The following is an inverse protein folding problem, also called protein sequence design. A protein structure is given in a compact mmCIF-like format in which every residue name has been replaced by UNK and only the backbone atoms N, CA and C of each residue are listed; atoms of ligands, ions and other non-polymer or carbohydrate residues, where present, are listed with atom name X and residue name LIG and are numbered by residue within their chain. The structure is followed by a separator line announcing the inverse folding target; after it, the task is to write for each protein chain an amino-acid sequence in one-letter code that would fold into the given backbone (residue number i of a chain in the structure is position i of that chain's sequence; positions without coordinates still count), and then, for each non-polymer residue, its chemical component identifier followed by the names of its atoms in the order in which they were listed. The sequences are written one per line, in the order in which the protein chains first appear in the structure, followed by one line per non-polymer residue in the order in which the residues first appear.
data_IF_967698777311
#
_entry.id   IF_967698777311
#
_cell.length_a   1.000
_cell.length_b   1.000
_cell.length_c   1.000
_cell.angle_alpha   90.00
_cell.angle_beta   90.00
_cell.angle_gamma   90.00
#
_symmetry.space_group_name_H-M   'P 1'
#
loop_
_entity.id
_entity.type
_entity.pdbx_description
1 polymer ?
#
# COMPACT_ATOMS: atom_id res chain seq x y z
N UNK A 1 34.94 -15.31 44.39
CA UNK A 1 35.63 -15.90 42.86
C UNK A 1 33.86 -16.73 42.51
N UNK A 2 33.94 -15.96 41.22
CA UNK A 2 32.93 -17.11 39.97
C UNK A 2 31.24 -16.88 40.74
N UNK A 3 30.39 -17.22 39.91
CA UNK A 3 30.31 -16.79 37.80
C UNK A 3 29.60 -16.21 37.84
N UNK A 4 29.65 -14.88 36.27
CA UNK A 4 28.68 -14.87 35.99
C UNK A 4 27.62 -15.25 34.90
N UNK A 5 26.05 -15.26 35.13
CA UNK A 5 25.13 -15.84 34.26
C UNK A 5 24.73 -14.10 33.21
N UNK A 6 25.00 -14.13 32.66
CA UNK A 6 24.45 -13.01 31.67
C UNK A 6 23.42 -14.22 30.86
N UNK A 7 22.17 -13.60 31.46
CA UNK A 7 20.64 -13.72 30.54
C UNK A 7 20.21 -12.47 29.43
N UNK A 8 21.04 -13.57 28.06
CA UNK A 8 20.43 -12.75 26.57
C UNK A 8 19.28 -12.72 26.74
N UNK A 9 19.07 -11.03 26.57
CA UNK A 9 17.57 -10.72 26.45
C UNK A 9 17.24 -10.94 25.00
N UNK A 10 17.05 -11.79 24.38
CA UNK A 10 16.71 -12.35 22.75
C UNK A 10 15.36 -11.23 22.88
N UNK A 11 15.17 -10.60 22.59
CA UNK A 11 14.09 -9.19 21.74
C UNK A 11 13.64 -10.58 20.92
N UNK A 12 12.50 -11.35 21.16
CA UNK A 12 11.58 -11.83 20.16
C UNK A 12 10.68 -10.56 19.53
N UNK A 13 11.19 -9.66 18.61
CA UNK A 13 10.28 -9.07 18.08
C UNK A 13 9.13 -9.70 18.12
N UNK A 14 7.62 -9.16 18.57
CA UNK A 14 6.54 -9.59 18.42
C UNK A 14 6.02 -9.42 16.94
N UNK A 15 5.51 -9.89 15.84
CA UNK A 15 4.88 -9.95 14.92
C UNK A 15 3.67 -8.70 15.42
N UNK A 16 3.93 -7.35 15.38
CA UNK A 16 3.55 -6.27 15.22
C UNK A 16 2.05 -5.88 14.10
N UNK A 17 1.12 -6.04 14.33
CA UNK A 17 -0.29 -5.60 13.53
C UNK A 17 0.22 -3.90 13.96
N UNK A 18 0.55 -3.29 12.66
CA UNK A 18 0.91 -1.80 13.03
C UNK A 18 -0.06 -1.20 13.01
N UNK A 19 0.29 -0.42 14.48
CA UNK A 19 -1.09 0.54 14.82
C UNK A 19 -0.57 1.95 14.20
N UNK A 20 0.62 2.03 13.64
CA UNK A 20 0.88 3.64 13.07
C UNK A 20 1.75 3.42 12.18
N UNK A 21 0.74 4.44 11.00
CA UNK A 21 1.90 5.16 9.42
C UNK A 21 3.49 5.31 9.81
N UNK A 22 3.85 4.76 9.04
CA UNK A 22 5.23 4.93 8.87
C UNK A 22 5.76 6.11 8.13
N UNK A 23 6.76 6.85 8.06
CA UNK A 23 7.69 7.82 6.90
C UNK A 23 7.59 6.88 5.83
N UNK A 24 7.65 8.26 4.97
CA UNK A 24 8.14 7.48 3.24
C UNK A 24 9.64 6.94 3.39
N UNK A 25 11.04 7.00 3.84
CA UNK A 25 11.76 7.07 3.46
C UNK A 25 12.14 5.61 4.57
N UNK A 26 11.07 5.30 5.61
CA UNK A 26 11.07 3.97 6.56
C UNK A 26 10.30 3.11 5.93
N UNK A 27 9.24 3.47 5.35
CA UNK A 27 8.33 2.67 4.27
C UNK A 27 9.10 1.97 3.57
N UNK A 28 9.98 2.63 2.16
CA UNK A 28 10.78 2.35 1.23
C UNK A 28 11.75 1.30 1.51
N UNK A 29 12.58 1.63 2.94
CA UNK A 29 13.56 0.84 3.29
C UNK A 29 12.83 -0.59 3.75
N UNK A 30 11.87 -0.36 4.25
CA UNK A 30 11.09 -1.54 4.72
C UNK A 30 10.64 -2.65 3.75
N UNK A 31 10.16 -1.68 2.52
CA UNK A 31 9.60 -2.55 1.20
C UNK A 31 10.17 -3.11 0.36
N UNK A 32 11.97 -2.90 0.54
CA UNK A 32 13.20 -3.34 -0.04
C UNK A 32 13.35 -4.76 0.33
N UNK A 33 13.43 -4.45 1.97
CA UNK A 33 13.51 -5.64 2.43
C UNK A 33 12.42 -6.51 2.32
N UNK A 34 11.34 -6.07 2.35
CA UNK A 34 10.19 -7.11 2.34
C UNK A 34 10.92 -8.01 0.67
N UNK A 35 10.70 -7.45 -0.44
CA UNK A 35 10.66 -7.86 -1.23
C UNK A 35 12.02 -9.11 -1.36
N UNK A 36 13.55 -8.81 -0.65
CA UNK A 36 14.19 -9.59 -0.56
C UNK A 36 13.85 -10.84 0.09
N UNK A 37 13.00 -10.75 1.46
CA UNK A 37 12.81 -11.89 2.09
C UNK A 37 11.37 -12.63 1.50
N UNK A 38 10.65 -12.03 0.74
CA UNK A 38 10.00 -12.72 -0.44
C UNK A 38 10.77 -13.29 -1.55
N UNK A 39 11.28 -13.20 -2.02
CA UNK A 39 12.30 -14.06 -2.96
C UNK A 39 13.06 -15.06 -2.32
N UNK A 40 13.54 -15.28 -1.19
CA UNK A 40 14.03 -16.07 -0.78
C UNK A 40 13.38 -16.80 -0.13
N UNK A 41 12.05 -16.49 0.60
CA UNK A 41 10.74 -17.64 1.29
C UNK A 41 9.84 -17.75 -0.12
N UNK A 42 10.14 -17.12 -1.26
CA UNK A 42 9.09 -17.48 -2.55
C UNK A 42 7.67 -17.20 -2.03
N UNK A 43 7.47 -16.27 -1.56
CA UNK A 43 6.24 -16.03 -0.06
C UNK A 43 5.30 -14.62 -1.39
N UNK A 44 4.52 -14.16 -1.64
CA UNK A 44 3.95 -13.41 -2.10
C UNK A 44 3.64 -12.08 -1.55
N UNK A 45 3.90 -10.84 -2.30
CA UNK A 45 4.24 -9.62 -1.82
C UNK A 45 2.99 -9.12 -2.13
N UNK A 46 2.21 -8.41 -1.03
CA UNK A 46 0.86 -7.68 -1.64
C UNK A 46 0.70 -6.28 -1.65
N UNK A 47 0.77 -5.35 -1.93
CA UNK A 47 0.67 -4.19 -2.40
C UNK A 47 -0.98 -3.30 -2.07
N UNK A 48 -1.49 -2.51 -1.67
CA UNK A 48 -2.92 -2.50 -1.33
C UNK A 48 -2.95 -0.90 -1.31
N UNK A 49 -3.70 -0.06 -2.34
CA UNK A 49 -3.69 1.36 -2.04
C UNK A 49 -5.73 1.45 -1.65
N UNK A 50 -5.46 2.28 -0.28
CA UNK A 50 -6.87 2.69 -0.31
C UNK A 50 -7.31 4.45 0.38
N UNK A 51 -7.92 5.07 0.36
CA UNK A 51 -8.88 6.16 0.47
C UNK A 51 -8.46 6.46 2.44
N UNK A 52 -8.02 7.15 3.02
CA UNK A 52 -8.15 7.74 4.24
C UNK A 52 -9.04 8.14 4.50
N UNK A 53 -10.35 7.96 4.63
CA UNK A 53 -11.92 8.80 5.05
C UNK A 53 -11.36 9.04 6.31
N UNK A 54 -10.43 8.89 6.89
CA UNK A 54 -10.85 9.72 8.59
C UNK A 54 -11.58 8.64 9.34
N UNK A 55 -11.50 7.87 10.62
CA UNK A 55 -11.50 6.92 11.64
C UNK A 55 -12.58 7.86 12.76
N UNK A 56 -13.86 8.26 12.17
CA UNK A 56 -14.56 9.57 13.57
C UNK A 56 -15.35 8.34 14.22
N UNK A 57 -14.85 8.10 15.37
CA UNK A 57 -15.40 6.99 16.64
C UNK A 57 -17.35 6.91 16.40
N UNK A 58 -17.61 8.67 16.44
CA UNK A 58 -19.21 8.87 16.46
C UNK A 58 -20.18 9.28 15.17
N UNK A 59 -19.48 9.49 14.04
CA UNK A 59 -20.10 9.88 12.99
C UNK A 59 -18.99 8.90 11.65
N UNK A 60 -20.22 8.05 10.94
CA UNK A 60 -19.61 7.56 9.70
C UNK A 60 -19.39 8.67 8.84
N UNK A 61 -18.30 8.71 8.21
CA UNK A 61 -17.85 9.45 7.16
C UNK A 61 -19.60 9.26 5.72
N UNK A 62 -19.27 10.44 5.33
CA UNK A 62 -20.94 10.60 4.34
C UNK A 62 -20.66 9.96 3.26
N UNK A 63 -19.63 9.36 2.87
CA UNK A 63 -19.23 8.80 1.84
C UNK A 63 -19.35 7.13 1.98
N UNK A 64 -19.54 6.48 3.41
CA UNK A 64 -19.67 5.42 3.49
C UNK A 64 -21.19 5.25 4.17
N UNK A 65 -21.89 5.94 3.44
CA UNK A 65 -23.43 6.27 3.62
C UNK A 65 -23.92 6.54 3.13
N UNK A 66 -24.57 5.47 1.62
CA UNK A 66 -24.99 5.43 0.36
C UNK A 66 -26.48 5.75 0.58
N UNK A 67 -27.19 5.32 2.09
CA UNK A 67 -28.59 5.64 2.02
C UNK A 67 -29.18 6.81 2.31
N UNK A 68 -28.52 7.44 3.33
CA UNK A 68 -28.76 8.83 3.55
C UNK A 68 -28.32 10.09 2.89
N UNK A 69 -27.13 10.23 2.02
CA UNK A 69 -26.17 10.76 1.36
C UNK A 69 -25.25 9.79 -0.08
N UNK A 70 -26.19 10.03 -1.16
CA UNK A 70 -26.07 9.42 -2.36
C UNK A 70 -24.84 10.44 -3.13
N UNK A 71 -25.11 11.39 -2.42
CA UNK A 71 -24.11 12.63 -3.20
C UNK A 71 -22.25 11.95 -2.63
N UNK A 72 -22.48 12.00 -1.16
CA UNK A 72 -20.92 11.38 -1.12
C UNK A 72 -20.49 9.93 -1.47
N UNK A 73 -21.34 9.40 -2.67
CA UNK A 73 -20.57 7.80 -3.09
C UNK A 73 -20.06 8.36 -4.45
N UNK A 74 -18.78 8.04 -5.04
CA UNK A 74 -18.35 8.62 -5.42
C UNK A 74 -18.63 7.59 -7.24
N UNK A 75 -18.84 6.50 -6.62
CA UNK A 75 -19.59 5.47 -7.80
C UNK A 75 -20.92 5.95 -8.36
N UNK A 76 -21.83 6.36 -7.70
CA UNK A 76 -23.21 6.49 -7.57
C UNK A 76 -23.54 8.00 -8.33
N UNK A 77 -22.39 9.23 -7.75
CA UNK A 77 -21.98 10.33 -8.79
C UNK A 77 -21.82 10.26 -10.29
N UNK A 78 -20.79 9.35 -9.74
CA UNK A 78 -20.26 9.17 -11.51
C UNK A 78 -21.06 8.15 -12.50
N UNK A 79 -21.91 7.60 -12.06
CA UNK A 79 -23.20 7.12 -13.74
C UNK A 79 -24.29 7.76 -13.17
N UNK A 80 -24.42 8.68 -12.48
CA UNK A 80 -26.06 10.05 -12.26
C UNK A 80 -25.75 10.92 -12.89
N UNK A 81 -25.85 11.50 -13.92
CA UNK A 81 -26.47 12.93 -14.61
C UNK A 81 -27.03 14.12 -13.60
N UNK A 82 -28.39 13.35 -12.81
CA UNK A 82 -28.68 14.19 -11.76
C UNK A 82 -28.33 14.38 -10.97
N UNK A 83 -27.22 13.69 -10.23
CA UNK A 83 -26.53 13.68 -8.63
C UNK A 83 -25.42 14.48 -9.13
N UNK A 84 -24.50 14.84 -10.65
CA UNK A 84 -23.59 15.98 -10.76
C UNK A 84 -24.40 17.36 -10.85
N UNK A 85 -25.82 17.23 -11.13
CA UNK A 85 -26.36 18.57 -11.22
C UNK A 85 -25.85 19.32 -9.62
N UNK A 86 -26.24 18.57 -8.98
CA UNK A 86 -26.86 19.31 -7.79
C UNK A 86 -25.95 18.95 -6.58
N UNK A 87 -24.94 18.22 -6.87
CA UNK A 87 -23.43 17.66 -5.89
C UNK A 87 -22.79 19.07 -6.02
N UNK A 88 -22.19 19.48 -4.72
CA UNK A 88 -20.89 20.69 -4.19
C UNK A 88 -19.96 19.52 -4.17
N UNK A 89 -19.15 19.45 -4.97
CA UNK A 89 -17.95 18.67 -4.69
C UNK A 89 -17.14 18.96 -3.55
N UNK A 90 -16.97 17.72 -2.57
CA UNK A 90 -16.26 18.28 -1.60
C UNK A 90 -14.77 18.21 -1.58
N UNK A 91 -14.36 19.69 -1.89
CA UNK A 91 -12.76 20.42 -2.07
C UNK A 91 -11.61 19.52 -1.51
N UNK A 92 -11.68 18.91 -0.49
CA UNK A 92 -11.12 18.06 1.02
C UNK A 92 -9.73 17.41 -0.34
N UNK A 93 -8.45 17.70 -0.09
CA UNK A 93 -7.87 16.36 -0.86
C UNK A 93 -7.98 15.14 0.35
N UNK A 94 -8.07 14.18 -0.01
CA UNK A 94 -8.09 12.51 0.32
C UNK A 94 -6.29 11.96 0.66
N UNK A 95 -5.97 12.24 1.52
CA UNK A 95 -4.76 10.69 1.20
C UNK A 95 -5.15 9.52 1.71
N UNK A 96 -4.12 9.04 0.04
CA UNK A 96 -3.54 7.26 0.47
C UNK A 96 -2.80 7.06 1.02
N UNK A 97 -4.08 5.74 1.56
CA UNK A 97 -2.96 4.31 2.40
C UNK A 97 -2.32 3.37 1.57
N UNK A 98 -1.16 3.36 1.53
CA UNK A 98 -0.50 2.38 0.94
C UNK A 98 -0.21 1.17 1.72
N UNK A 99 -0.70 -0.02 1.84
CA UNK A 99 -0.55 -0.80 2.82
C UNK A 99 0.04 -2.38 2.09
N UNK A 100 1.55 -2.84 2.84
CA UNK A 100 2.23 -3.83 1.90
C UNK A 100 1.39 -4.91 3.26
N UNK A 101 1.29 -6.00 2.81
CA UNK A 101 1.41 -7.45 3.33
C UNK A 101 1.89 -8.71 2.91
N UNK A 102 2.80 -9.03 3.75
CA UNK A 102 3.44 -10.52 3.63
C UNK A 102 3.24 -11.77 4.44
N UNK A 103 3.21 -13.14 4.00
CA UNK A 103 3.61 -13.92 5.29
C UNK A 103 4.82 -13.90 5.84
N UNK A 104 5.38 -13.96 6.65
CA UNK A 104 6.45 -14.22 7.35
C UNK A 104 6.72 -15.01 8.73
N UNK A 105 7.24 -15.85 8.56
CA UNK A 105 7.53 -17.00 9.87
C UNK A 105 5.82 -17.67 10.56
N UNK A 106 5.16 -18.42 9.42
CA UNK A 106 3.85 -18.22 9.85
C UNK A 106 2.66 -17.18 10.43
N UNK A 107 2.93 -16.17 9.94
CA UNK A 107 2.32 -15.06 10.69
C UNK A 107 1.93 -13.95 9.29
N UNK A 108 1.25 -12.85 9.21
CA UNK A 108 0.82 -12.13 8.43
C UNK A 108 1.60 -10.30 8.65
N UNK A 109 2.61 -10.04 8.14
CA UNK A 109 3.42 -8.84 8.86
C UNK A 109 2.60 -8.09 7.85
N UNK A 110 2.47 -6.67 8.24
CA UNK A 110 1.68 -5.74 7.66
C UNK A 110 2.39 -4.46 8.10
N UNK A 111 2.68 -3.45 6.48
CA UNK A 111 2.66 -1.87 7.26
C UNK A 111 2.24 -1.26 5.79
N UNK A 112 2.30 -0.01 6.60
CA UNK A 112 1.31 1.31 5.77
C UNK A 112 2.32 2.37 6.06
N UNK A 113 1.78 3.37 5.20
CA UNK A 113 2.32 5.09 4.94
C UNK A 113 1.09 5.63 4.71
N UNK A 114 1.32 6.74 4.68
CA UNK A 114 0.13 8.22 4.05
C UNK A 114 0.59 8.64 3.24
N UNK A 115 -0.08 9.00 1.93
CA UNK A 115 0.62 9.72 1.04
C UNK A 115 -0.41 11.20 0.93
N UNK A 116 -0.09 12.02 0.96
CA UNK A 116 -0.75 13.54 0.75
C UNK A 116 -0.63 13.65 -0.53
N UNK A 117 -1.31 14.19 -1.25
CA UNK A 117 -1.76 14.56 -2.72
C UNK A 117 -0.52 15.26 -3.12
N UNK A 118 -0.46 16.04 -2.40
CA UNK A 118 1.26 16.88 -2.67
C UNK A 118 2.32 16.59 -2.75
N UNK A 119 2.51 15.21 -2.27
CA UNK A 119 3.64 14.20 -2.59
C UNK A 119 3.33 12.97 -3.04
N UNK A 120 2.72 13.12 -3.27
CA UNK A 120 2.10 11.65 -4.57
C UNK A 120 3.00 11.26 -5.61
N UNK A 121 3.36 12.87 -6.42
CA UNK A 121 4.46 12.23 -7.64
C UNK A 121 5.97 11.88 -6.77
N UNK A 122 6.32 12.40 -6.08
CA UNK A 122 7.39 11.84 -5.54
C UNK A 122 7.64 10.59 -4.91
N UNK A 123 6.42 10.46 -4.03
CA UNK A 123 6.27 8.82 -3.69
C UNK A 123 6.03 7.82 -5.01
N UNK A 124 5.77 8.01 -5.88
CA UNK A 124 5.36 7.08 -7.33
C UNK A 124 6.82 7.29 -7.69
N UNK A 125 7.51 7.82 -7.74
CA UNK A 125 8.81 7.93 -8.68
C UNK A 125 9.83 7.20 -7.27
N UNK A 126 10.07 7.26 -6.50
CA UNK A 126 10.49 6.62 -5.42
C UNK A 126 10.21 5.09 -5.22
N UNK A 127 8.92 4.64 -5.29
CA UNK A 127 8.61 3.45 -5.52
C UNK A 127 8.65 2.75 -6.28
N UNK A 128 8.48 3.44 -7.69
CA UNK A 128 8.97 2.70 -9.39
C UNK A 128 10.24 2.36 -8.88
N UNK A 129 10.85 3.32 -8.48
CA UNK A 129 12.80 2.69 -8.67
C UNK A 129 12.79 1.56 -8.06
N UNK A 130 12.25 1.52 -6.48
CA UNK A 130 12.59 0.63 -5.78
C UNK A 130 11.88 -1.20 -5.87
N UNK A 131 10.51 -0.79 -6.59
CA UNK A 131 10.28 -2.20 -7.55
C UNK A 131 10.93 -2.55 -8.87
N UNK A 132 11.50 -1.90 -9.35
CA UNK A 132 12.36 -1.79 -10.65
C UNK A 132 13.76 -2.73 -9.84
N UNK A 133 14.28 -1.95 -9.04
CA UNK A 133 15.26 -2.44 -8.60
C UNK A 133 15.33 -4.19 -7.95
N UNK A 134 14.14 -4.30 -7.35
CA UNK A 134 13.65 -5.25 -6.57
C UNK A 134 13.45 -6.83 -7.65
N UNK A 135 12.29 -6.21 -8.55
CA UNK A 135 12.24 -7.20 -8.77
C UNK A 135 12.57 -7.42 -10.15
N UNK A 136 13.70 -7.30 -10.45
CA UNK A 136 15.07 -7.49 -11.51
C UNK A 136 14.97 -9.38 -11.27
N UNK A 137 14.81 -9.83 -12.83
CA UNK A 137 14.68 -10.96 -13.34
C UNK A 137 13.18 -11.52 -14.07
N UNK A 138 12.35 -11.01 -13.81
CA UNK A 138 11.44 -11.42 -14.62
C UNK A 138 11.77 -11.52 -16.29
N UNK A 139 11.79 -12.58 -16.55
CA UNK A 139 12.20 -12.95 -17.82
C UNK A 139 10.83 -12.31 -18.90
N UNK A 140 11.45 -11.23 -19.81
CA UNK A 140 10.68 -10.62 -21.28
C UNK A 140 10.16 -11.50 -21.67
N UNK A 141 8.85 -11.62 -22.02
CA UNK A 141 7.92 -12.36 -22.84
C UNK A 141 8.49 -12.16 -24.47
N UNK A 142 9.34 -13.44 -24.69
CA UNK A 142 10.04 -13.55 -26.46
C UNK A 142 8.59 -12.55 -27.57
N UNK A 143 8.58 -11.64 -27.85
CA UNK A 143 7.79 -11.60 -29.19
C UNK A 143 7.98 -11.99 -30.11
N UNK A 144 7.04 -12.57 -30.42
CA UNK A 144 6.98 -13.77 -31.83
C UNK A 144 7.28 -12.81 -32.68
N UNK A 145 7.98 -12.77 -33.82
CA UNK A 145 8.67 -12.22 -34.58
C UNK A 145 7.23 -12.71 -35.90
N UNK A 146 6.82 -11.76 -36.16
CA UNK A 146 5.73 -12.20 -37.14
C UNK A 146 6.62 -11.89 -38.50
N UNK A 147 6.32 -13.45 -39.34
CA UNK A 147 7.35 -13.67 -40.17
C UNK A 147 6.67 -12.54 -40.88
N UNK A 148 8.20 -11.76 -41.47
CA UNK A 148 8.18 -11.06 -43.12
C UNK A 148 7.87 -12.19 -43.99
N UNK A 149 6.52 -11.62 -44.40
CA UNK A 149 6.20 -12.42 -46.12
C UNK A 149 7.12 -11.37 -46.82
N UNK A 150 8.19 -12.20 -47.76
CA UNK A 150 9.17 -11.91 -48.04
C UNK A 150 7.90 -11.59 -50.02
N UNK A 151 8.11 -10.73 -50.28
CA UNK A 151 7.52 -10.61 -51.45
C UNK A 151 8.89 -10.61 -52.65
#
# INVERSE_FOLDING_TARGET
MSDKDGTASGLKETPDFIKKPLSHDEFFVKLEKAFRMSKVSHNQLKVSLKRDLGSHHVQKPNELDVTSNPTGDISKMSESKRLKQNAQPDTKPYRLIVLVSMPYDGKRTKFFTLVDSKTLDKFWKDYVNVVKTSMSGLIKKKKKKKGGKKN
#
